data_IF_530584647749
#
_entry.id   IF_530584647749
#
_cell.length_a   1.000
_cell.length_b   1.000
_cell.length_c   1.000
_cell.angle_alpha   90.00
_cell.angle_beta   90.00
_cell.angle_gamma   90.00
#
_symmetry.space_group_name_H-M   'P 1'
#
loop_
_entity.id
_entity.type
_entity.pdbx_description
1 polymer ?
#
# COMPACT_ATOMS: atom_id res chain seq x y z
N UNK A 1 25.96 -6.23 -21.96
CA UNK A 1 25.17 -6.32 -20.75
C UNK A 1 24.82 -5.10 -20.26
N UNK A 2 23.31 -4.88 -20.74
CA UNK A 2 23.03 -3.39 -20.29
C UNK A 2 22.92 -3.66 -18.69
N UNK A 3 23.38 -2.61 -18.21
CA UNK A 3 23.22 -1.69 -16.70
C UNK A 3 21.84 -1.17 -16.84
N UNK A 4 20.60 -1.64 -16.60
CA UNK A 4 19.78 -1.27 -16.13
C UNK A 4 19.88 -0.84 -15.12
N UNK A 5 18.93 0.48 -15.16
CA UNK A 5 18.68 1.54 -13.72
C UNK A 5 17.54 0.36 -12.60
N UNK A 6 16.96 0.18 -13.78
CA UNK A 6 15.93 -0.43 -13.48
C UNK A 6 15.61 -1.81 -12.69
N UNK A 7 14.79 -2.54 -11.44
CA UNK A 7 14.46 -3.73 -11.24
C UNK A 7 13.53 -4.43 -12.13
N UNK A 8 14.17 -5.52 -12.56
CA UNK A 8 13.69 -6.48 -13.61
C UNK A 8 12.19 -7.16 -13.17
N UNK A 9 11.94 -7.31 -11.53
CA UNK A 9 11.41 -7.97 -11.05
C UNK A 9 10.00 -6.81 -10.79
N UNK A 10 9.67 -5.82 -10.39
CA UNK A 10 9.25 -4.62 -10.31
C UNK A 10 8.89 -3.40 -11.01
N UNK A 11 9.58 -3.53 -11.86
CA UNK A 11 10.00 -2.04 -12.83
C UNK A 11 10.40 -0.91 -12.00
N UNK A 12 10.68 -0.81 -10.91
CA UNK A 12 10.69 -0.04 -10.35
C UNK A 12 12.69 0.71 -10.36
N UNK A 13 13.02 1.64 -10.10
CA UNK A 13 14.62 2.24 -9.95
C UNK A 13 15.19 1.43 -8.45
N UNK A 14 16.38 0.82 -8.95
CA UNK A 14 17.12 -0.04 -8.36
C UNK A 14 17.46 0.57 -7.06
N UNK A 15 17.48 1.48 -6.72
CA UNK A 15 17.61 2.28 -5.82
C UNK A 15 15.78 2.52 -4.17
N UNK A 16 15.13 2.61 -5.19
CA UNK A 16 13.58 2.70 -4.43
C UNK A 16 13.18 1.00 -4.46
N UNK A 17 13.83 -0.08 -5.27
CA UNK A 17 13.40 -1.69 -4.87
C UNK A 17 13.47 -2.10 -3.83
N UNK A 18 12.37 -2.48 -2.94
CA UNK A 18 12.71 -3.52 -1.81
C UNK A 18 12.78 -5.34 -2.34
N UNK A 19 12.71 -5.28 -3.55
CA UNK A 19 12.55 -6.45 -4.45
C UNK A 19 14.42 -7.31 -3.59
N UNK A 20 15.57 -6.35 -3.67
CA UNK A 20 16.71 -7.27 -3.20
C UNK A 20 16.95 -7.20 -1.62
N UNK A 21 15.99 -6.90 -0.81
CA UNK A 21 16.31 -6.27 0.74
C UNK A 21 15.71 -7.94 1.01
N UNK A 22 14.86 -8.53 0.77
CA UNK A 22 14.13 -9.38 0.97
C UNK A 22 15.34 -10.90 0.92
N UNK A 23 16.13 -10.72 -0.25
CA UNK A 23 17.27 -11.76 -0.63
C UNK A 23 18.62 -11.90 0.28
N UNK A 24 18.62 -10.66 1.00
CA UNK A 24 19.86 -10.24 1.97
C UNK A 24 20.05 -11.08 3.54
N UNK A 25 18.62 -11.04 4.12
CA UNK A 25 18.46 -11.51 4.98
C UNK A 25 18.68 -12.90 5.43
N UNK A 26 19.49 -13.78 4.43
CA UNK A 26 20.16 -15.36 4.55
C UNK A 26 21.61 -14.79 5.20
N UNK A 27 21.76 -14.45 6.06
CA UNK A 27 23.46 -14.81 6.68
C UNK A 27 23.79 -14.31 7.77
N UNK A 28 23.27 -15.62 9.06
CA UNK A 28 24.36 -15.45 10.19
C UNK A 28 23.62 -14.88 11.34
N UNK A 29 22.82 -14.96 11.97
CA UNK A 29 22.44 -14.94 13.33
C UNK A 29 21.66 -15.67 14.33
N UNK A 30 21.49 -16.01 15.85
CA UNK A 30 21.16 -16.87 15.83
C UNK A 30 19.13 -17.50 15.80
N UNK A 31 18.76 -18.18 15.45
CA UNK A 31 17.60 -19.07 15.82
C UNK A 31 16.50 -18.26 16.72
N UNK A 32 15.58 -17.98 15.63
CA UNK A 32 14.14 -17.63 16.35
C UNK A 32 13.05 -18.06 15.33
N UNK A 33 12.65 -18.80 16.11
CA UNK A 33 11.52 -20.01 14.73
C UNK A 33 10.24 -18.96 14.49
N UNK A 34 10.51 -18.75 12.73
CA UNK A 34 9.11 -18.11 12.00
C UNK A 34 9.71 -18.33 10.99
N UNK A 35 10.14 -19.17 9.93
CA UNK A 35 10.37 -19.33 8.84
C UNK A 35 9.02 -19.88 8.43
N UNK A 36 8.17 -19.23 7.63
CA UNK A 36 7.26 -19.75 6.95
C UNK A 36 7.64 -19.45 5.49
N UNK A 37 8.94 -20.47 4.50
CA UNK A 37 9.44 -20.19 3.29
C UNK A 37 8.61 -21.05 2.58
N UNK A 38 7.59 -20.47 1.68
CA UNK A 38 7.20 -21.15 0.67
C UNK A 38 7.77 -20.65 -0.16
N UNK A 39 8.92 -22.15 -0.81
CA UNK A 39 9.85 -22.16 -1.99
C UNK A 39 8.98 -22.17 -3.30
N UNK A 40 9.35 -21.24 -4.27
CA UNK A 40 8.72 -20.74 -5.11
C UNK A 40 9.86 -21.62 -5.87
N UNK A 41 9.85 -22.89 -6.53
CA UNK A 41 10.02 -24.02 -7.49
C UNK A 41 9.92 -23.45 -8.70
N UNK A 42 10.57 -22.69 -9.19
CA UNK A 42 10.69 -22.46 -10.72
C UNK A 42 10.08 -24.17 -11.89
N UNK A 43 8.55 -23.88 -12.44
CA UNK A 43 8.08 -24.10 -13.18
C UNK A 43 6.80 -23.91 -13.89
N UNK A 44 6.51 -23.27 -15.04
CA UNK A 44 5.74 -23.51 -15.90
C UNK A 44 4.37 -22.25 -15.04
N UNK A 45 4.41 -21.53 -17.05
CA UNK A 45 3.01 -20.46 -17.04
C UNK A 45 1.70 -21.33 -16.67
N UNK A 46 1.10 -20.94 -15.49
CA UNK A 46 -0.03 -20.95 -15.44
C UNK A 46 -0.41 -19.71 -14.72
N UNK A 47 -1.60 -19.33 -15.85
CA UNK A 47 -2.08 -18.03 -15.74
C UNK A 47 -3.35 -18.01 -14.35
N UNK A 48 -2.46 -17.29 -13.47
CA UNK A 48 -3.57 -17.30 -12.10
C UNK A 48 -3.63 -15.83 -11.78
N UNK A 49 -4.96 -15.41 -11.89
CA UNK A 49 -5.98 -14.13 -11.71
C UNK A 49 -5.18 -13.77 -10.42
N UNK A 50 -4.52 -12.37 -10.30
CA UNK A 50 -3.69 -11.89 -8.82
C UNK A 50 -4.53 -11.99 -7.97
N UNK A 51 -4.25 -13.02 -7.09
CA UNK A 51 -4.70 -13.10 -5.95
C UNK A 51 -5.42 -11.51 -5.09
N UNK A 52 -6.39 -11.69 -4.96
CA UNK A 52 -6.99 -10.34 -4.37
C UNK A 52 -6.35 -9.93 -3.14
N UNK A 53 -5.55 -9.19 -2.75
CA UNK A 53 -4.96 -8.99 -1.85
C UNK A 53 -5.35 -8.85 -0.38
N UNK A 54 -5.63 -10.32 0.02
CA UNK A 54 -6.26 -10.61 1.58
C UNK A 54 -5.32 -10.02 2.88
N UNK A 55 -6.38 -9.07 3.45
CA UNK A 55 -5.71 -8.51 4.38
C UNK A 55 -5.43 -9.60 5.86
N UNK A 56 -5.34 -10.84 5.26
CA UNK A 56 -5.92 -11.72 6.36
C UNK A 56 -3.95 -11.85 6.99
N UNK A 57 -3.27 -12.00 6.26
CA UNK A 57 -1.65 -12.54 6.32
C UNK A 57 -1.01 -11.97 7.80
N UNK A 58 -1.47 -11.31 8.71
CA UNK A 58 -1.08 -10.82 9.98
C UNK A 58 -2.06 -11.17 11.26
N UNK A 59 -2.69 -11.98 11.26
CA UNK A 59 -3.39 -12.45 12.43
C UNK A 59 -2.94 -12.89 13.29
N UNK A 60 -2.69 -12.76 14.70
CA UNK A 60 -2.31 -14.05 15.68
C UNK A 60 -3.01 -14.81 15.66
N UNK A 61 -2.07 -15.86 16.37
CA UNK A 61 -2.63 -17.30 16.67
C UNK A 61 -3.45 -17.02 17.47
N UNK A 62 -4.44 -18.39 17.41
CA UNK A 62 -5.69 -18.36 18.57
C UNK A 62 -4.79 -18.45 20.10
N UNK A 63 -4.08 -19.31 20.28
CA UNK A 63 -3.25 -19.53 21.81
C UNK A 63 -2.80 -17.77 21.89
N UNK A 64 -2.24 -16.90 21.36
CA UNK A 64 -1.22 -15.33 21.26
C UNK A 64 -3.06 -14.53 21.54
N UNK A 65 -4.05 -14.61 21.13
CA UNK A 65 -5.12 -13.87 21.19
C UNK A 65 -6.02 -14.30 22.35
N UNK A 66 -5.68 -15.49 22.91
CA UNK A 66 -6.76 -16.07 23.87
C UNK A 66 -5.65 -15.51 24.75
N UNK A 67 -4.71 -15.51 25.07
CA UNK A 67 -3.77 -15.17 26.28
C UNK A 67 -3.39 -13.89 26.29
N UNK A 68 -3.48 -12.83 25.26
CA UNK A 68 -3.86 -11.49 25.14
C UNK A 68 -5.43 -10.77 25.62
N UNK A 69 -6.82 -11.87 25.24
CA UNK A 69 -7.73 -11.05 25.93
C UNK A 69 -7.97 -11.94 27.61
N UNK A 70 -7.49 -12.34 27.95
CA UNK A 70 -7.14 -12.91 29.25
C UNK A 70 -6.17 -11.92 30.11
N UNK A 71 -5.26 -11.35 29.44
CA UNK A 71 -4.58 -10.36 30.02
C UNK A 71 -4.71 -8.89 30.19
N UNK A 72 -5.52 -8.24 29.37
CA UNK A 72 -6.48 -7.34 29.22
C UNK A 72 -7.62 -7.31 28.34
N UNK A 73 -8.81 -7.92 29.89
CA UNK A 73 -9.92 -7.78 29.72
C UNK A 73 -10.68 -6.86 29.34
N UNK A 74 -10.29 -5.87 29.81
CA UNK A 74 -10.80 -4.03 29.18
C UNK A 74 -11.12 -3.84 27.70
N UNK A 75 -10.03 -4.43 27.08
CA UNK A 75 -9.88 -4.37 25.52
C UNK A 75 -10.94 -4.44 24.63
N UNK A 76 -11.28 -4.42 23.74
CA UNK A 76 -12.21 -5.20 22.93
C UNK A 76 -11.36 -6.01 22.07
N UNK A 77 -12.24 -6.81 21.84
CA UNK A 77 -11.98 -8.46 21.14
C UNK A 77 -11.45 -8.02 19.44
N UNK A 78 -11.92 -7.14 19.09
CA UNK A 78 -11.78 -6.34 17.65
C UNK A 78 -10.52 -6.27 17.31
N UNK A 79 -9.89 -5.51 18.85
CA UNK A 79 -8.46 -4.52 18.69
C UNK A 79 -7.47 -5.78 18.88
N UNK A 80 -7.60 -6.75 19.89
CA UNK A 80 -7.04 -7.87 19.81
C UNK A 80 -6.51 -8.67 18.81
N UNK A 81 -7.44 -9.07 17.93
CA UNK A 81 -8.02 -9.27 17.18
C UNK A 81 -6.78 -8.95 15.36
N UNK A 82 -7.21 -7.70 15.62
CA UNK A 82 -6.47 -7.26 14.46
C UNK A 82 -5.01 -6.04 14.94
N UNK A 83 -4.48 -6.64 15.94
CA UNK A 83 -3.22 -6.47 16.72
C UNK A 83 -2.22 -6.85 15.74
N UNK A 84 -1.24 -6.29 15.12
CA UNK A 84 -0.45 -6.98 14.22
C UNK A 84 0.63 -7.42 15.28
N UNK A 85 0.87 -7.85 16.54
CA UNK A 85 2.19 -8.13 17.42
C UNK A 85 2.02 -8.84 18.54
N UNK A 86 2.69 -10.22 18.88
CA UNK A 86 2.43 -10.99 20.00
C UNK A 86 2.45 -10.15 21.02
N UNK A 87 3.31 -9.48 21.17
CA UNK A 87 3.65 -8.41 22.40
C UNK A 87 3.27 -6.66 22.31
N UNK A 88 2.47 -6.45 22.81
CA UNK A 88 2.00 -5.12 22.65
C UNK A 88 3.13 -4.53 23.47
N UNK A 89 3.12 -3.28 23.40
CA UNK A 89 3.93 -2.09 24.33
C UNK A 89 3.03 -1.77 24.96
N UNK A 90 3.91 -1.03 26.13
CA UNK A 90 2.65 -0.61 27.13
C UNK A 90 1.90 0.35 26.84
N UNK A 91 0.84 0.32 27.23
CA UNK A 91 -0.46 1.62 26.70
C UNK A 91 -0.43 1.62 25.55
N UNK A 92 -0.12 0.51 24.51
CA UNK A 92 -0.55 0.55 23.51
C UNK A 92 -2.34 0.20 22.92
N UNK A 93 -2.24 -0.59 23.63
CA UNK A 93 -3.79 -1.48 23.49
C UNK A 93 -4.44 -0.29 24.22
N UNK A 94 -4.84 0.16 24.99
CA UNK A 94 -4.92 1.77 25.79
C UNK A 94 -5.66 2.28 24.76
N UNK A 95 -4.34 3.03 24.21
CA UNK A 95 -4.47 4.09 23.32
C UNK A 95 -5.48 3.63 21.71
N UNK A 96 -5.37 2.33 21.64
CA UNK A 96 -6.40 1.83 20.41
C UNK A 96 -7.82 1.86 21.07
N UNK A 97 -7.94 1.77 22.01
CA UNK A 97 -9.10 1.19 22.85
C UNK A 97 -10.05 3.02 23.11
N UNK A 98 -9.25 3.81 23.18
CA UNK A 98 -9.53 5.15 23.67
C UNK A 98 -9.77 5.43 21.96
N UNK A 99 -9.41 5.69 21.22
CA UNK A 99 -9.40 6.32 19.89
C UNK A 99 -10.69 5.41 19.51
N UNK A 100 -10.60 4.23 19.23
CA UNK A 100 -11.61 3.53 18.97
C UNK A 100 -13.07 4.03 19.55
N UNK A 101 -13.45 4.21 21.01
CA UNK A 101 -13.97 4.92 21.72
C UNK A 101 -14.33 6.08 21.49
N UNK A 102 -13.74 6.96 21.22
CA UNK A 102 -13.88 8.52 20.57
C UNK A 102 -14.45 8.18 18.96
N UNK A 103 -14.13 7.25 18.03
CA UNK A 103 -14.64 7.16 17.18
C UNK A 103 -16.00 7.17 17.60
N UNK A 104 -16.32 5.95 18.01
CA UNK A 104 -18.15 5.51 18.68
C UNK A 104 -18.73 6.13 19.32
N UNK A 105 -17.97 7.09 19.80
CA UNK A 105 -18.90 8.59 20.33
C UNK A 105 -18.94 10.07 19.51
N UNK A 106 -18.68 9.24 18.12
CA UNK A 106 -19.06 9.93 16.85
C UNK A 106 -17.94 11.52 16.63
N UNK A 107 -16.74 11.25 17.89
CA UNK A 107 -15.81 12.52 17.29
C UNK A 107 -14.80 11.88 15.67
N UNK A 108 -15.26 12.71 14.61
CA UNK A 108 -14.47 12.78 13.53
C UNK A 108 -13.28 12.87 13.00
N UNK A 109 -12.72 13.45 14.15
CA UNK A 109 -10.76 13.68 14.34
C UNK A 109 -10.37 13.25 15.71
N UNK A 110 -9.63 12.84 15.51
CA UNK A 110 -8.82 12.09 16.58
C UNK A 110 -7.15 12.51 16.18
N UNK A 111 -6.55 13.35 17.19
CA UNK A 111 -5.23 13.55 17.70
C UNK A 111 -4.88 12.96 18.80
N UNK A 112 -3.40 12.24 18.02
CA UNK A 112 -2.57 11.01 18.74
C UNK A 112 -1.23 11.62 18.68
N UNK A 113 -1.26 12.12 20.09
CA UNK A 113 0.56 12.69 20.29
C UNK A 113 1.38 11.64 20.94
N UNK A 114 2.08 10.80 20.35
CA UNK A 114 3.16 9.71 21.10
C UNK A 114 4.38 9.63 20.24
N UNK A 115 5.73 9.86 21.41
CA UNK A 115 6.99 9.59 21.06
C UNK A 115 7.65 8.99 19.78
N UNK A 116 8.90 8.88 19.74
CA UNK A 116 9.31 7.96 18.66
C UNK A 116 9.31 6.65 19.50
N UNK A 117 9.34 5.59 18.74
CA UNK A 117 9.30 4.06 19.60
C UNK A 117 8.08 3.87 20.37
N UNK A 118 6.83 4.43 20.34
CA UNK A 118 6.05 4.07 20.77
C UNK A 118 4.93 2.73 20.03
N UNK A 119 5.19 2.52 18.98
CA UNK A 119 4.62 1.87 18.18
C UNK A 119 3.36 2.19 17.26
N UNK A 120 3.37 4.00 17.04
CA UNK A 120 2.58 4.10 15.85
C UNK A 120 2.05 3.47 15.02
N UNK A 121 2.76 2.49 13.70
CA UNK A 121 2.65 1.86 13.10
C UNK A 121 1.84 0.92 13.10
N UNK A 122 1.82 0.03 14.71
CA UNK A 122 1.04 -1.01 15.02
C UNK A 122 -0.45 -0.30 15.28
N UNK A 123 -0.26 0.85 16.21
CA UNK A 123 -2.14 1.67 16.11
C UNK A 123 -2.59 1.58 15.37
N UNK A 124 -2.09 2.54 13.78
CA UNK A 124 -2.15 2.53 12.55
C UNK A 124 -3.10 1.44 11.84
N UNK A 125 -2.06 0.63 12.11
CA UNK A 125 -2.44 -0.71 11.36
C UNK A 125 -3.90 -1.75 11.99
N UNK A 126 -3.79 -1.29 13.40
CA UNK A 126 -4.94 -2.28 14.06
C UNK A 126 -6.40 -1.17 13.55
N UNK A 127 -6.37 -0.39 13.73
CA UNK A 127 -7.42 0.98 13.50
C UNK A 127 -8.19 0.75 12.47
N UNK A 128 -7.05 0.48 11.10
CA UNK A 128 -7.02 0.35 9.34
C UNK A 128 -7.70 -0.70 9.16
N UNK A 129 -7.24 -1.73 9.82
CA UNK A 129 -8.04 -3.46 10.28
C UNK A 129 -9.25 -3.31 10.44
N UNK A 130 -9.17 -2.75 11.64
CA UNK A 130 -10.82 -2.58 12.09
C UNK A 130 -11.65 -1.75 11.50
N UNK A 131 -11.66 -1.02 10.24
CA UNK A 131 -12.49 -0.29 9.78
C UNK A 131 -12.37 -0.81 8.59
N UNK A 132 -11.94 -1.87 8.00
CA UNK A 132 -12.36 -2.82 6.93
C UNK A 132 -11.71 -1.60 5.73
N UNK A 133 -11.60 -0.40 5.48
CA UNK A 133 -11.01 0.29 4.62
C UNK A 133 -10.22 1.73 5.01
N UNK A 134 -9.08 1.43 4.97
CA UNK A 134 -8.01 3.15 4.92
C UNK A 134 -7.03 3.48 3.85
N UNK A 135 -6.91 4.70 3.80
CA UNK A 135 -5.68 5.36 3.52
C UNK A 135 -4.86 5.50 5.01
N UNK A 136 -3.74 5.48 4.64
CA UNK A 136 -2.46 5.36 5.55
C UNK A 136 -1.44 6.32 4.63
N UNK A 137 -1.82 7.75 5.15
CA UNK A 137 -0.64 8.63 4.54
C UNK A 137 0.52 8.78 5.33
N UNK A 138 2.17 8.66 4.59
CA UNK A 138 3.20 8.93 5.43
C UNK A 138 3.62 10.05 4.68
N UNK A 139 4.63 10.45 5.55
CA UNK A 139 5.55 11.64 4.46
C UNK A 139 6.83 11.16 3.86
N UNK A 140 7.51 10.15 4.41
CA UNK A 140 8.78 9.74 3.58
C UNK A 140 8.69 8.26 2.71
N UNK A 141 9.37 7.38 1.75
CA UNK A 141 9.54 6.92 1.05
C UNK A 141 9.83 5.30 2.36
N UNK A 142 10.58 5.56 2.90
CA UNK A 142 11.25 4.83 3.96
C UNK A 142 10.11 4.51 4.82
N UNK A 143 9.11 5.56 5.63
CA UNK A 143 8.24 4.88 6.34
C UNK A 143 7.21 4.07 4.97
N UNK A 144 6.98 4.49 4.04
CA UNK A 144 5.97 3.30 3.45
C UNK A 144 6.12 2.07 3.25
N UNK A 145 8.41 2.12 2.50
CA UNK A 145 8.26 0.73 2.40
C UNK A 145 8.65 -0.19 4.01
N UNK A 146 8.38 0.43 5.37
CA UNK A 146 8.35 0.25 6.20
C UNK A 146 6.76 -0.31 6.59
N UNK A 147 6.14 0.32 6.56
CA UNK A 147 4.70 0.10 6.44
C UNK A 147 4.15 -1.68 5.12
N UNK A 148 5.06 -1.56 4.02
CA UNK A 148 4.40 -2.54 3.26
C UNK A 148 5.00 -3.41 3.35
N UNK A 149 6.76 -3.39 4.53
CA UNK A 149 7.74 -4.75 4.44
C UNK A 149 6.85 -5.18 5.73
N UNK A 150 6.18 -4.59 6.55
CA UNK A 150 6.01 -5.14 7.84
C UNK A 150 4.18 -5.76 8.11
N UNK A 151 3.36 -4.79 7.08
CA UNK A 151 2.00 -5.20 7.05
C UNK A 151 1.39 -5.58 5.91
N UNK A 152 2.21 -5.65 4.77
CA UNK A 152 1.62 -6.06 3.04
C UNK A 152 0.71 -5.55 2.62
N UNK A 153 0.76 -3.94 3.34
CA UNK A 153 -0.01 -3.00 2.75
C UNK A 153 0.15 -2.40 1.05
N UNK A 154 -0.85 -2.56 0.40
CA UNK A 154 -0.35 -1.67 -1.05
C UNK A 154 0.01 -0.47 -0.78
N UNK A 155 1.06 -0.31 -1.58
CA UNK A 155 1.80 1.01 -1.94
C UNK A 155 1.89 1.53 -3.25
N UNK A 156 1.53 2.73 -3.49
CA UNK A 156 1.53 3.69 -4.48
C UNK A 156 2.63 4.41 -4.50
N UNK A 157 3.06 4.50 -5.43
CA UNK A 157 4.76 5.37 -5.51
C UNK A 157 4.10 6.50 -7.15
N UNK A 158 4.36 7.50 -7.24
CA UNK A 158 4.83 7.89 -8.63
C UNK A 158 5.15 7.42 -9.84
N UNK A 159 4.84 8.02 -10.94
CA UNK A 159 5.15 7.73 -12.36
C UNK A 159 6.85 7.44 -12.47
N UNK A 160 7.86 8.35 -12.09
CA UNK A 160 9.09 8.33 -11.45
C UNK A 160 9.99 7.04 -10.97
N UNK A 161 8.96 6.11 -10.45
CA UNK A 161 9.51 5.39 -9.94
C UNK A 161 9.49 3.93 -10.53
N UNK A 162 8.67 4.07 -11.64
CA UNK A 162 9.15 3.10 -12.68
C UNK A 162 9.47 3.42 -13.90
N UNK A 163 10.00 2.29 -14.50
CA UNK A 163 10.42 1.96 -16.01
C UNK A 163 9.38 2.30 -16.85
N UNK A 164 9.28 3.05 -17.82
CA UNK A 164 8.30 2.87 -19.18
C UNK A 164 8.33 1.86 -19.90
N UNK A 165 7.45 0.73 -20.26
CA UNK A 165 7.76 -0.31 -21.32
C UNK A 165 7.78 0.02 -22.78
N UNK A 166 6.64 1.10 -22.64
CA UNK A 166 6.22 2.04 -24.18
C UNK A 166 7.90 2.38 -24.58
N UNK A 167 8.79 2.86 -24.05
CA UNK A 167 10.17 3.13 -24.30
C UNK A 167 11.54 1.82 -24.12
N UNK A 168 11.41 1.19 -24.56
CA UNK A 168 11.91 -0.25 -23.84
C UNK A 168 12.68 -0.05 -22.44
N UNK A 169 11.88 0.14 -21.28
CA UNK A 169 12.78 0.40 -20.23
C UNK A 169 13.68 1.43 -20.27
N UNK A 170 13.85 2.07 -20.87
CA UNK A 170 14.85 3.30 -21.17
C UNK A 170 14.57 4.45 -20.45
N UNK A 171 13.24 4.91 -20.41
CA UNK A 171 12.86 6.23 -19.72
C UNK A 171 12.23 6.16 -18.82
N UNK A 172 11.72 6.94 -17.42
CA UNK A 172 11.14 6.66 -16.46
C UNK A 172 9.32 6.92 -16.83
N UNK A 173 8.04 6.08 -16.72
CA UNK A 173 7.02 6.28 -16.57
C UNK A 173 6.09 7.71 -16.70
N UNK A 174 6.73 8.62 -16.18
CA UNK A 174 6.67 9.96 -15.75
C UNK A 174 6.99 11.25 -17.39
N UNK A 175 7.96 10.37 -17.82
CA UNK A 175 8.78 10.73 -18.81
C UNK A 175 8.33 9.81 -20.19
N UNK A 176 7.28 8.89 -20.23
CA UNK A 176 7.28 8.07 -21.13
C UNK A 176 5.65 9.08 -21.84
N UNK A 177 5.63 8.44 -23.44
CA UNK A 177 4.81 8.96 -24.79
C UNK A 177 3.54 9.19 -23.72
N UNK A 178 3.19 8.33 -23.03
CA UNK A 178 1.28 8.86 -22.57
C UNK A 178 1.35 10.13 -21.80
N UNK A 179 2.70 10.72 -21.43
CA UNK A 179 2.53 11.46 -20.36
C UNK A 179 3.41 12.73 -21.77
N UNK A 180 3.71 12.43 -22.34
CA UNK A 180 4.76 13.59 -23.34
C UNK A 180 3.66 13.95 -24.35
N UNK A 181 2.64 12.53 -25.18
CA UNK A 181 2.42 13.18 -26.62
C UNK A 181 1.28 14.43 -25.82
N UNK A 182 0.65 15.17 -26.92
CA UNK A 182 -0.40 15.79 -26.88
C UNK A 182 -1.86 15.29 -26.66
N UNK A 183 -2.44 16.17 -25.95
CA UNK A 183 -3.77 14.85 -25.57
C UNK A 183 -5.21 15.30 -26.88
N UNK A 184 -4.32 15.99 -27.65
CA UNK A 184 -4.94 15.89 -28.95
C UNK A 184 -4.80 14.86 -30.16
N UNK A 185 -3.52 13.86 -29.96
CA UNK A 185 -2.88 12.86 -30.61
C UNK A 185 -4.39 12.01 -30.52
N UNK A 186 -3.80 10.66 -30.98
CA UNK A 186 -4.44 10.08 -31.59
C UNK A 186 -3.67 8.68 -30.16
N UNK A 187 -2.86 9.23 -29.83
CA UNK A 187 -2.10 8.00 -29.37
C UNK A 187 -2.93 7.33 -28.12
N UNK A 188 -2.43 6.04 -27.68
CA UNK A 188 -3.03 5.38 -26.92
C UNK A 188 -1.88 4.74 -26.89
N UNK A 189 -1.43 4.63 -25.03
CA UNK A 189 -0.21 3.34 -24.72
C UNK A 189 -1.05 1.99 -24.91
N UNK A 190 -0.34 1.24 -25.30
CA UNK A 190 -0.75 0.17 -25.42
C UNK A 190 -0.68 -0.90 -23.85
N UNK A 191 0.25 -0.40 -23.10
CA UNK A 191 0.49 -0.92 -21.98
C UNK A 191 -0.31 -0.13 -20.68
N UNK A 192 -1.27 0.62 -20.92
CA UNK A 192 -1.94 1.72 -20.10
C UNK A 192 -3.36 0.87 -19.82
N UNK A 193 -4.03 1.99 -19.32
CA UNK A 193 -5.98 1.67 -19.12
C UNK A 193 -6.42 2.67 -19.62
N UNK A 194 -7.23 2.38 -20.46
CA UNK A 194 -9.43 3.01 -20.63
C UNK A 194 -9.73 2.55 -20.58
N UNK A 195 -10.93 3.79 -20.44
CA UNK A 195 -12.68 3.51 -20.20
C UNK A 195 -13.34 2.43 -21.47
N UNK A 196 -12.55 2.60 -22.76
CA UNK A 196 -13.35 1.94 -23.68
C UNK A 196 -12.36 0.74 -23.97
N UNK A 197 -12.78 -0.47 -23.69
CA UNK A 197 -12.06 -1.54 -23.54
C UNK A 197 -11.90 -2.20 -25.24
N UNK A 198 -11.20 -3.05 -25.71
CA UNK A 198 -11.48 -4.45 -26.84
C UNK A 198 -12.40 -5.01 -26.10
N UNK A 199 -12.28 -6.05 -26.91
CA UNK A 199 -13.41 -7.19 -26.94
C UNK A 199 -12.99 -7.76 -25.46
N UNK A 200 -11.47 -8.63 -25.44
CA UNK A 200 -10.90 -8.98 -24.30
C UNK A 200 -10.67 -8.55 -23.31
N UNK A 201 -10.70 -7.45 -22.92
CA UNK A 201 -9.96 -6.59 -21.93
C UNK A 201 -10.36 -6.67 -20.88
N UNK A 202 -9.18 -6.89 -19.79
CA UNK A 202 -9.01 -7.36 -18.19
C UNK A 202 -9.39 -6.07 -17.59
N UNK A 203 -10.25 -6.02 -16.61
CA UNK A 203 -11.13 -5.27 -15.80
C UNK A 203 -9.37 -4.88 -14.46
N UNK A 204 -9.07 -3.18 -14.54
CA UNK A 204 -7.91 -2.71 -13.92
C UNK A 204 -8.71 -2.75 -12.83
N UNK A 205 -10.10 -1.24 -12.63
CA UNK A 205 -10.27 -0.88 -11.40
C UNK A 205 -11.16 -0.38 -11.77
N UNK A 206 -12.45 0.34 -10.53
CA UNK A 206 -13.37 1.26 -10.93
C UNK A 206 -13.15 2.37 -10.22
N UNK A 207 -12.66 3.69 -10.80
CA UNK A 207 -12.84 4.89 -10.56
C UNK A 207 -13.49 5.39 -9.16
N UNK A 208 -13.36 6.38 -8.60
CA UNK A 208 -14.62 6.91 -7.49
C UNK A 208 -15.91 7.76 -7.89
N UNK A 209 -16.52 6.97 -9.44
CA UNK A 209 -17.27 7.75 -9.48
C UNK A 209 -18.15 6.59 -10.81
N UNK A 210 -17.46 5.43 -9.96
CA UNK A 210 -17.86 4.19 -10.51
C UNK A 210 -17.88 3.65 -11.78
N UNK A 211 -17.29 4.53 -12.68
CA UNK A 211 -16.58 4.08 -14.34
C UNK A 211 -16.01 2.75 -14.05
N UNK A 212 -16.14 1.98 -14.62
CA UNK A 212 -14.87 1.43 -15.16
C UNK A 212 -13.89 1.43 -16.32
N UNK A 213 -12.58 0.94 -15.71
CA UNK A 213 -11.15 1.23 -16.47
C UNK A 213 -10.61 -0.41 -16.44
N UNK A 214 -9.87 -0.19 -17.73
CA UNK A 214 -9.35 -1.38 -18.21
C UNK A 214 -8.06 -1.84 -19.03
N UNK A 215 -7.19 -2.74 -18.49
CA UNK A 215 -6.42 -2.65 -18.99
C UNK A 215 -6.04 -3.15 -20.84
N UNK A 216 -5.41 -2.31 -21.35
CA UNK A 216 -5.31 -2.38 -22.78
C UNK A 216 -4.46 -3.64 -24.05
N UNK A 217 -3.85 -4.07 -22.76
CA UNK A 217 -3.12 -5.43 -23.42
C UNK A 217 -2.85 -6.66 -22.05
N UNK A 218 -2.63 -7.65 -22.10
CA UNK A 218 -1.76 -8.35 -21.17
C UNK A 218 -0.67 -7.94 -20.90
N UNK A 219 0.03 -7.53 -20.96
CA UNK A 219 1.36 -6.62 -20.69
C UNK A 219 0.94 -5.26 -20.05
N UNK A 220 1.51 -5.31 -18.61
CA UNK A 220 0.24 -3.95 -17.72
C UNK A 220 1.80 -3.02 -17.44
N UNK A 221 1.35 -2.02 -17.71
CA UNK A 221 1.97 -0.76 -17.40
C UNK A 221 2.43 -0.89 -15.70
N UNK A 222 4.00 -0.89 -15.01
CA UNK A 222 4.04 -1.25 -13.74
C UNK A 222 3.43 -0.20 -12.91
N UNK A 223 3.51 0.93 -13.55
CA UNK A 223 2.61 1.57 -12.70
C UNK A 223 1.17 1.61 -12.16
N UNK A 224 0.45 1.62 -13.57
CA UNK A 224 -0.56 0.84 -13.46
C UNK A 224 -1.69 -0.12 -12.83
N UNK A 225 -0.50 -1.33 -12.61
CA UNK A 225 -0.70 -2.04 -12.02
C UNK A 225 -0.51 -2.43 -10.84
N UNK A 226 0.51 -1.62 -10.16
CA UNK A 226 0.80 -1.00 -8.94
C UNK A 226 -0.53 -0.31 -8.25
N UNK A 227 -0.94 0.80 -9.62
CA UNK A 227 -1.91 1.77 -8.86
C UNK A 227 -3.48 1.19 -8.58
N UNK A 228 -3.71 0.17 -9.72
CA UNK A 228 -5.14 -0.32 -9.67
C UNK A 228 -4.94 -1.92 -8.20
N UNK A 229 -3.74 -2.24 -8.24
CA UNK A 229 -3.96 -3.50 -7.13
C UNK A 229 -4.12 -1.93 -5.52
N UNK A 230 -3.46 -1.15 -5.75
CA UNK A 230 -4.07 0.32 -4.49
C UNK A 230 -5.33 0.54 -4.50
N UNK A 231 -5.85 0.71 -5.61
CA UNK A 231 -7.51 0.87 -5.77
C UNK A 231 -8.24 -0.21 -5.20
N UNK A 232 -8.19 -1.16 -5.60
CA UNK A 232 -8.45 -2.84 -5.52
C UNK A 232 -8.62 -3.25 -4.12
N UNK A 233 -7.14 -2.65 -3.23
CA UNK A 233 -7.21 -3.04 -1.61
C UNK A 233 -7.88 -2.07 -1.11
N UNK A 234 -8.41 -2.85 0.26
CA UNK A 234 -9.18 -1.82 0.93
C UNK A 234 -8.40 -0.84 1.82
N UNK A 235 -6.83 -1.56 2.06
CA UNK A 235 -6.02 -0.11 2.80
C UNK A 235 -4.59 -0.24 2.17
N UNK A 236 -4.66 1.40 1.99
CA UNK A 236 -3.95 1.71 0.67
C UNK A 236 -2.87 2.36 1.58
N UNK A 237 -1.24 2.41 1.13
CA UNK A 237 -0.34 3.64 1.98
C UNK A 237 -0.10 4.29 0.49
N UNK A 238 0.01 5.61 0.61
CA UNK A 238 0.14 7.18 0.04
C UNK A 238 1.27 7.90 0.52
N UNK A 239 2.41 8.71 0.23
CA UNK A 239 2.61 9.80 0.55
C UNK A 239 1.78 11.14 0.36
N UNK A 240 1.69 12.06 1.20
CA UNK A 240 1.00 13.45 1.06
C UNK A 240 0.99 13.71 -0.40
N UNK A 241 2.47 13.92 -1.10
CA UNK A 241 2.20 14.87 -2.31
C UNK A 241 1.22 13.66 -3.14
N UNK A 242 1.44 12.66 -3.35
CA UNK A 242 0.72 11.67 -4.10
C UNK A 242 -1.32 11.46 -3.73
N UNK A 243 -1.22 11.58 -2.36
CA UNK A 243 -2.49 11.74 -1.69
C UNK A 243 -3.46 13.01 -2.15
N UNK A 244 -2.56 13.98 -2.02
CA UNK A 244 -3.17 15.34 -2.41
C UNK A 244 -3.75 15.74 -3.54
N UNK A 245 -3.21 14.94 -4.62
CA UNK A 245 -3.09 15.15 -5.85
C UNK A 245 -3.75 14.35 -6.73
N UNK A 246 -4.36 12.40 -6.01
CA UNK A 246 -5.16 12.08 -6.45
C UNK A 246 -6.55 12.02 -5.51
N UNK A 247 -6.59 11.99 -4.36
CA UNK A 247 -8.04 12.44 -3.91
C UNK A 247 -8.69 13.81 -4.49
N UNK A 248 -8.00 14.90 -4.60
CA UNK A 248 -8.29 15.97 -4.94
C UNK A 248 -8.56 16.25 -6.32
N UNK A 249 -7.80 15.76 -7.10
CA UNK A 249 -7.93 16.22 -8.87
C UNK A 249 -8.14 15.01 -9.79
N UNK A 250 -7.43 13.84 -9.60
CA UNK A 250 -7.53 12.68 -10.51
C UNK A 250 -8.67 11.86 -10.08
N UNK A 251 -8.79 11.24 -8.58
CA UNK A 251 -10.38 10.69 -8.23
C UNK A 251 -10.48 9.72 -9.02
N UNK A 252 -9.35 8.75 -8.91
CA UNK A 252 -9.31 7.30 -8.80
C UNK A 252 -9.53 6.57 -8.00
N UNK A 253 -9.15 6.74 -6.51
CA UNK A 253 -9.65 6.66 -5.35
C UNK A 253 -10.87 6.66 -4.91
N UNK A 254 -11.68 5.65 -4.48
CA UNK A 254 -13.03 5.82 -3.98
C UNK A 254 -12.76 6.32 -2.57
N UNK A 255 -13.87 6.62 -1.96
CA UNK A 255 -13.79 6.96 -0.32
C UNK A 255 -13.53 5.54 0.88
N UNK A 256 -12.86 5.75 1.94
CA UNK A 256 -12.62 4.68 2.29
C UNK A 256 -12.80 4.91 4.55
N UNK A 257 -13.18 4.74 4.97
CA UNK A 257 -14.12 4.51 6.21
C UNK A 257 -13.09 5.34 7.18
N UNK A 258 -11.65 5.39 6.69
CA UNK A 258 -10.48 5.45 7.51
C UNK A 258 -9.48 6.16 6.89
N UNK A 259 -8.97 7.68 7.17
CA UNK A 259 -8.09 8.57 6.65
C UNK A 259 -6.61 8.66 8.14
N UNK A 260 -5.81 8.03 8.17
CA UNK A 260 -5.01 8.19 8.90
C UNK A 260 -3.46 8.36 8.36
N UNK A 261 -3.25 10.20 9.12
CA UNK A 261 -2.10 10.49 9.11
C UNK A 261 -0.93 10.95 9.98
N UNK A 262 0.30 10.13 9.35
CA UNK A 262 1.09 9.61 10.05
C UNK A 262 1.85 10.88 9.95
N UNK A 263 2.90 11.41 11.35
CA UNK A 263 3.99 12.42 10.80
C UNK A 263 2.96 14.02 10.82
N UNK A 264 1.47 13.75 10.85
CA UNK A 264 0.41 15.14 10.86
C UNK A 264 1.24 16.25 10.76
N UNK A 265 2.28 16.55 11.45
CA UNK A 265 2.73 17.76 12.31
C UNK A 265 3.22 18.50 11.39
N UNK A 266 3.63 17.78 9.69
CA UNK A 266 4.18 18.48 8.57
C UNK A 266 3.26 18.32 7.79
N UNK A 267 2.19 18.30 7.84
CA UNK A 267 1.12 18.79 6.79
C UNK A 267 0.86 19.88 6.25
N UNK A 268 0.55 21.01 7.26
CA UNK A 268 0.43 22.33 6.51
C UNK A 268 1.66 22.60 5.65
N UNK A 269 2.91 22.32 5.93
CA UNK A 269 3.98 22.51 5.17
C UNK A 269 3.60 22.14 3.39
N UNK A 270 2.92 20.83 3.14
CA UNK A 270 2.72 20.29 2.34
C UNK A 270 1.38 20.52 1.93
N UNK A 271 0.39 20.96 2.29
CA UNK A 271 -0.49 21.55 1.38
C UNK A 271 -0.21 23.12 1.48
N UNK A 272 0.81 24.04 1.61
CA UNK A 272 1.28 25.41 1.05
C UNK A 272 2.14 25.11 0.43
N UNK A 273 2.75 24.11 -0.16
CA UNK A 273 3.98 23.97 -0.91
C UNK A 273 2.88 23.62 -2.22
N UNK A 274 1.83 22.88 -2.14
CA UNK A 274 0.90 22.14 -3.66
C UNK A 274 -0.13 23.07 -3.96
N UNK A 275 -0.82 24.32 -3.03
CA UNK A 275 -1.62 25.26 -3.81
C UNK A 275 -0.28 26.25 -4.70
#
# INVERSE_FOLDING_TARGET
>A
MSNSIFCPNCGMLKSNCTCKKSAKKKSEGPTNLFSFSKKITSSVLDDEIPEVYSVDNHKLDEGTSAYLKELYPHIDEDIIENFPFEKPRLGQLDIIQDINDAIRKGFKYIVLEAGTGTGKSAIATTLAKMYESAYILTMTKQLQSQYSDEFDFPLVKGRGNFACLHDNLETTCDMGACKTTPTNSNFSCLYGVAKNPTLDAELAFEDSFGGTVFYQSHEHCHYWNQKANAINSPITLMNYDYAIVELNYVKHFGTRSLLILDEAHNIENKLMSTM
#
